data_IF_339405752304
#
_entry.id   IF_339405752304
#
_cell.length_a   1.000
_cell.length_b   1.000
_cell.length_c   1.000
_cell.angle_alpha   90.00
_cell.angle_beta   90.00
_cell.angle_gamma   90.00
#
_symmetry.space_group_name_H-M   'P 1'
#
loop_
_entity.id
_entity.type
_entity.pdbx_description
1 polymer ?
#
# COMPACT_ATOMS: atom_id res chain seq x y z
N UNK A 1 39.94 -45.09 25.85
CA UNK A 1 38.56 -46.47 26.00
C UNK A 1 37.52 -45.39 26.06
N UNK A 2 36.99 -45.79 25.11
CA UNK A 2 35.70 -46.73 24.98
C UNK A 2 34.51 -45.97 25.84
N UNK A 3 33.33 -45.62 24.43
CA UNK A 3 32.11 -45.02 24.43
C UNK A 3 31.34 -46.44 25.14
N UNK A 4 30.41 -46.55 25.39
CA UNK A 4 29.06 -45.66 24.76
C UNK A 4 27.77 -45.28 24.59
N UNK A 5 26.98 -44.71 23.65
CA UNK A 5 25.63 -44.41 23.27
C UNK A 5 24.33 -45.37 23.76
N UNK A 6 23.37 -44.84 24.29
CA UNK A 6 22.04 -45.53 23.54
C UNK A 6 21.01 -44.47 23.21
N UNK A 7 20.88 -44.34 21.86
CA UNK A 7 19.64 -45.41 20.90
C UNK A 7 18.87 -44.65 21.68
N UNK A 8 17.73 -44.12 20.68
CA UNK A 8 16.17 -44.37 20.11
C UNK A 8 14.95 -44.10 21.51
N UNK A 9 14.35 -42.77 21.48
CA UNK A 9 12.87 -43.10 22.24
C UNK A 9 12.10 -42.14 21.21
N UNK A 10 11.58 -43.09 20.56
CA UNK A 10 10.45 -42.34 19.31
C UNK A 10 8.92 -42.16 20.22
N UNK A 11 9.07 -41.18 20.73
CA UNK A 11 7.47 -40.32 20.57
C UNK A 11 6.95 -39.89 19.76
N UNK A 12 6.42 -40.82 19.27
CA UNK A 12 5.42 -40.58 17.91
C UNK A 12 4.22 -39.40 18.42
N UNK A 13 4.71 -37.95 18.23
CA UNK A 13 3.33 -36.65 18.38
C UNK A 13 2.70 -37.51 17.16
N UNK A 14 1.73 -37.86 17.52
CA UNK A 14 -0.08 -37.78 16.93
C UNK A 14 0.03 -36.01 16.57
N UNK A 15 0.47 -35.68 15.65
CA UNK A 15 -0.13 -34.69 14.24
C UNK A 15 -1.32 -34.86 14.25
N UNK A 16 -2.45 -34.40 15.33
CA UNK A 16 -4.15 -33.88 14.97
C UNK A 16 -3.94 -32.86 13.60
N UNK A 17 -3.94 -33.44 12.66
CA UNK A 17 -4.51 -32.64 11.16
C UNK A 17 -5.30 -31.72 11.61
N UNK A 18 -5.46 -30.61 11.48
CA UNK A 18 -6.23 -28.86 12.22
C UNK A 18 -6.86 -29.89 10.54
N UNK A 19 -7.92 -29.80 10.55
CA UNK A 19 -8.08 -28.90 8.87
C UNK A 19 -7.93 -28.13 8.70
N UNK A 20 -7.45 -27.03 7.82
CA UNK A 20 -7.03 -26.04 7.33
C UNK A 20 -8.45 -25.26 7.09
N UNK A 21 -8.79 -24.37 8.09
CA UNK A 21 -9.61 -23.81 7.51
C UNK A 21 -9.12 -22.76 6.39
N UNK A 22 -9.92 -23.54 5.42
CA UNK A 22 -10.18 -22.12 4.12
C UNK A 22 -10.27 -21.11 4.15
N UNK A 23 -9.51 -20.18 4.04
CA UNK A 23 -9.65 -19.15 4.37
C UNK A 23 -10.42 -18.36 3.08
N UNK A 24 -11.70 -18.52 3.27
CA UNK A 24 -12.78 -18.09 2.23
C UNK A 24 -12.61 -16.99 1.61
N UNK A 25 -13.49 -16.23 0.70
CA UNK A 25 -13.27 -14.87 0.45
C UNK A 25 -13.64 -14.18 1.92
N UNK A 26 -13.09 -12.86 1.92
CA UNK A 26 -12.75 -11.81 3.31
C UNK A 26 -14.60 -11.73 3.06
N UNK A 27 -15.12 -11.58 4.07
CA UNK A 27 -16.72 -10.75 3.96
C UNK A 27 -16.71 -9.44 4.56
N UNK A 28 -18.22 -9.26 3.91
CA UNK A 28 -18.26 -7.29 3.71
C UNK A 28 -17.70 -7.40 5.41
N UNK A 29 -17.39 -7.70 6.09
CA UNK A 29 -17.82 -7.46 7.79
C UNK A 29 -16.27 -7.23 8.28
N UNK A 30 -15.70 -8.20 7.88
CA UNK A 30 -14.28 -8.52 8.19
C UNK A 30 -13.70 -6.93 7.20
N UNK A 31 -13.90 -7.20 6.04
CA UNK A 31 -13.07 -5.65 5.23
C UNK A 31 -13.60 -4.49 5.98
N UNK A 32 -14.73 -3.98 6.46
CA UNK A 32 -15.22 -2.85 6.92
C UNK A 32 -14.24 -2.80 8.21
N UNK A 33 -14.33 -3.68 8.84
CA UNK A 33 -13.38 -4.07 10.18
C UNK A 33 -12.17 -3.82 9.94
N UNK A 34 -11.01 -4.62 9.06
CA UNK A 34 -10.01 -3.85 8.23
C UNK A 34 -9.55 -2.54 7.83
N UNK A 35 -10.42 -2.22 7.27
CA UNK A 35 -10.40 -0.58 6.32
C UNK A 35 -10.19 0.16 7.81
N UNK A 36 -11.53 -0.24 8.74
CA UNK A 36 -11.06 0.66 9.89
C UNK A 36 -10.59 1.20 10.72
N UNK A 37 -9.31 -0.52 11.02
CA UNK A 37 -8.17 -0.34 11.37
C UNK A 37 -7.15 0.08 10.75
N UNK A 38 -7.10 0.01 9.46
CA UNK A 38 -5.89 1.30 8.49
C UNK A 38 -6.52 2.55 8.43
N UNK A 39 -7.54 2.63 8.60
CA UNK A 39 -7.73 4.37 9.07
C UNK A 39 -7.64 4.65 10.28
N UNK A 40 -7.76 3.81 11.55
CA UNK A 40 -7.41 4.05 12.78
C UNK A 40 -5.47 3.96 12.92
N UNK A 41 -4.85 3.24 12.01
CA UNK A 41 -3.55 3.28 12.19
C UNK A 41 -3.17 4.67 11.52
N UNK A 42 -3.52 5.21 10.77
CA UNK A 42 -2.95 6.24 9.88
C UNK A 42 -2.99 7.49 10.75
N UNK A 43 -4.70 7.59 11.26
CA UNK A 43 -4.73 8.27 12.43
C UNK A 43 -4.45 8.37 13.37
N UNK A 44 -3.54 7.47 14.30
CA UNK A 44 -2.71 7.35 15.12
C UNK A 44 -0.91 7.69 14.43
N UNK A 45 -0.78 7.29 13.20
CA UNK A 45 0.83 7.83 13.00
C UNK A 45 0.55 9.61 12.26
N UNK A 46 -0.73 9.95 12.53
CA UNK A 46 -0.72 11.24 11.96
C UNK A 46 -0.67 12.28 12.75
N UNK A 47 -1.14 11.59 14.11
CA UNK A 47 -1.27 12.35 15.43
C UNK A 47 0.61 13.17 15.97
N UNK A 48 1.16 11.49 15.63
CA UNK A 48 2.69 11.66 15.80
C UNK A 48 3.59 12.66 14.97
N UNK A 49 3.00 12.13 13.72
CA UNK A 49 3.64 13.58 12.71
C UNK A 49 3.27 14.94 13.02
N UNK A 50 1.98 14.85 13.75
CA UNK A 50 1.72 16.36 14.00
C UNK A 50 2.22 17.41 15.05
N UNK A 51 3.40 16.37 15.89
CA UNK A 51 4.29 16.90 16.35
C UNK A 51 5.67 17.73 16.12
N UNK A 52 5.41 17.03 14.84
CA UNK A 52 6.73 17.38 13.77
C UNK A 52 6.42 18.64 13.47
N UNK A 53 7.53 19.55 13.06
CA UNK A 53 7.22 20.76 11.81
C UNK A 53 7.74 20.82 10.88
N UNK A 54 7.66 21.54 9.89
CA UNK A 54 8.16 21.89 8.69
C UNK A 54 8.75 20.51 7.54
N UNK A 55 9.71 20.56 6.97
CA UNK A 55 9.76 19.15 6.18
C UNK A 55 9.39 17.91 6.62
N UNK A 56 9.95 18.01 8.17
CA UNK A 56 9.81 16.40 8.79
C UNK A 56 8.90 16.27 8.78
N UNK A 57 7.74 17.13 9.08
CA UNK A 57 6.34 16.60 9.32
C UNK A 57 5.94 16.25 7.79
N UNK A 58 6.14 17.23 6.78
CA UNK A 58 5.14 16.72 5.96
C UNK A 58 6.03 15.12 4.92
N UNK A 59 7.11 15.16 5.58
CA UNK A 59 7.84 13.33 5.12
C UNK A 59 7.17 12.62 5.46
N UNK A 60 6.85 12.90 7.32
CA UNK A 60 6.56 12.12 8.46
C UNK A 60 4.60 11.22 7.77
N UNK A 61 4.37 12.62 7.44
CA UNK A 61 2.73 12.08 6.50
C UNK A 61 2.94 11.79 5.93
N UNK A 62 3.39 11.98 4.32
CA UNK A 62 3.50 10.93 3.31
C UNK A 62 3.82 9.59 3.38
N UNK A 63 4.93 9.50 4.51
CA UNK A 63 5.16 7.77 5.33
C UNK A 63 4.12 7.57 5.57
N UNK A 64 3.43 8.09 6.58
CA UNK A 64 2.11 7.43 6.93
C UNK A 64 0.79 7.10 5.77
N UNK A 65 1.11 7.76 4.76
CA UNK A 65 -0.41 7.82 3.63
C UNK A 65 0.39 6.51 2.94
N UNK A 66 2.11 6.71 2.70
CA UNK A 66 2.42 5.37 2.22
C UNK A 66 1.82 3.98 2.65
N UNK A 67 2.29 3.69 3.78
CA UNK A 67 1.77 2.71 4.32
C UNK A 67 0.33 2.65 4.46
N UNK A 68 -0.63 3.61 4.27
CA UNK A 68 -2.05 3.86 4.31
C UNK A 68 -2.52 3.40 3.14
N UNK A 69 -1.95 3.66 2.20
CA UNK A 69 -2.18 2.86 0.60
C UNK A 69 -2.03 1.56 0.48
N UNK A 70 -1.03 1.71 0.75
CA UNK A 70 -0.12 -0.16 0.85
C UNK A 70 -1.33 -1.11 1.33
N UNK A 71 -2.00 -0.64 2.07
CA UNK A 71 -2.27 -1.75 3.27
C UNK A 71 -3.97 -1.85 2.44
N UNK A 72 -4.55 -0.62 1.99
CA UNK A 72 -5.64 -0.70 1.16
C UNK A 72 -4.88 -1.52 -0.03
N UNK A 73 -4.33 -1.43 -0.85
CA UNK A 73 -4.56 -1.83 -1.82
C UNK A 73 -4.24 -3.62 -1.49
N UNK A 74 -3.27 -4.06 -0.56
CA UNK A 74 -3.34 -5.59 -0.02
C UNK A 74 -4.99 -5.39 0.67
N UNK A 75 -5.37 -5.34 0.96
CA UNK A 75 -6.66 -5.94 1.96
C UNK A 75 -7.56 -5.24 0.88
N UNK A 76 -7.39 -4.60 -0.60
CA UNK A 76 -8.71 -4.66 -1.95
C UNK A 76 -7.82 -6.20 -2.25
N UNK A 77 -6.53 -6.90 -2.54
CA UNK A 77 -6.58 -8.07 -3.01
C UNK A 77 -6.91 -9.18 -2.17
N UNK A 78 -7.02 -9.70 -1.04
CA UNK A 78 -7.30 -9.69 0.17
C UNK A 78 -9.05 -10.06 0.12
N UNK A 79 -9.53 -9.15 -0.43
CA UNK A 79 -10.99 -9.35 -0.49
C UNK A 79 -11.22 -9.91 -1.73
N UNK A 80 -10.75 -9.60 -3.02
CA UNK A 80 -10.86 -9.69 -4.12
C UNK A 80 -10.43 -10.75 -4.56
N UNK A 81 -9.17 -11.35 -4.37
CA UNK A 81 -8.09 -12.57 -5.11
C UNK A 81 -7.79 -12.07 -6.50
N UNK A 82 -8.21 -11.00 -6.99
CA UNK A 82 -7.93 -11.32 -8.22
C UNK A 82 -6.55 -10.61 -8.73
N UNK A 83 -5.65 -11.01 -9.77
CA UNK A 83 -4.24 -10.97 -10.04
C UNK A 83 -4.37 -9.33 -10.50
N UNK A 84 -5.29 -8.63 -11.18
CA UNK A 84 -5.14 -7.39 -11.07
C UNK A 84 -4.86 -7.00 -10.03
N UNK A 85 -5.36 -7.19 -8.86
CA UNK A 85 -5.86 -6.43 -7.75
C UNK A 85 -4.09 -6.74 -7.13
N UNK A 86 -3.64 -7.78 -6.97
CA UNK A 86 -2.30 -7.85 -6.91
C UNK A 86 -1.30 -7.00 -7.13
N UNK A 87 -1.64 -7.46 -9.05
CA UNK A 87 -1.01 -6.03 -9.84
C UNK A 87 -0.57 -4.73 -9.32
N UNK A 88 -1.92 -4.30 -8.79
CA UNK A 88 -1.77 -2.66 -8.54
C UNK A 88 -0.87 -2.62 -6.97
N UNK A 89 -0.71 -3.47 -6.46
CA UNK A 89 -0.09 -3.51 -4.93
C UNK A 89 1.31 -2.71 -5.57
N UNK A 90 2.36 -3.31 -6.15
CA UNK A 90 3.79 -3.02 -6.21
C UNK A 90 3.52 -1.15 -6.99
N UNK A 91 2.49 -1.00 -7.86
CA UNK A 91 2.01 0.82 -8.71
C UNK A 91 1.99 1.43 -7.32
N UNK A 92 0.75 1.56 -6.54
CA UNK A 92 0.42 1.58 -5.65
C UNK A 92 1.88 2.17 -4.42
N UNK A 93 2.43 1.18 -4.57
CA UNK A 93 3.77 1.16 -3.58
C UNK A 93 4.93 2.06 -4.24
N UNK A 94 5.34 2.17 -5.77
CA UNK A 94 6.18 2.61 -6.38
C UNK A 94 5.39 4.69 -6.15
N UNK A 95 4.35 4.76 -6.17
CA UNK A 95 3.53 5.97 -6.26
C UNK A 95 3.49 6.18 -5.09
N UNK A 96 3.49 6.26 -3.61
CA UNK A 96 4.10 6.35 -2.48
C UNK A 96 5.60 6.33 -2.01
N UNK A 97 6.01 5.64 -2.79
CA UNK A 97 7.75 5.77 -2.35
C UNK A 97 8.09 6.90 -3.19
N UNK A 98 7.70 6.94 -4.36
CA UNK A 98 7.91 8.53 -4.96
C UNK A 98 7.27 9.75 -4.62
N UNK A 99 6.11 10.26 -3.97
CA UNK A 99 5.56 10.95 -2.87
C UNK A 99 6.08 11.25 -1.57
N UNK A 100 6.55 10.22 -0.96
CA UNK A 100 7.71 10.57 0.33
C UNK A 100 9.34 10.76 -0.07
N UNK A 101 9.37 10.74 -1.36
CA UNK A 101 11.01 10.95 -2.30
C UNK A 101 10.81 12.63 -2.29
N UNK A 102 9.64 12.87 -2.84
CA UNK A 102 9.28 14.52 -3.06
C UNK A 102 9.72 14.91 -1.85
N UNK A 103 8.77 14.87 -0.85
CA UNK A 103 9.12 15.86 0.40
C UNK A 103 10.64 16.18 0.92
N UNK A 104 10.97 14.51 0.65
CA UNK A 104 12.72 14.56 1.01
C UNK A 104 13.09 15.78 0.06
N UNK A 105 12.87 15.83 -0.88
CA UNK A 105 13.68 16.59 -1.79
C UNK A 105 13.08 17.96 -1.78
N UNK A 106 12.31 18.52 -0.66
CA UNK A 106 11.41 19.63 -0.64
C UNK A 106 12.66 20.59 0.12
N UNK A 107 13.54 20.23 1.11
CA UNK A 107 14.42 20.86 1.82
C UNK A 107 15.59 21.02 1.17
N UNK A 108 16.04 21.30 -0.39
CA UNK A 108 16.54 21.15 -1.56
C UNK A 108 16.40 22.24 -2.07
N UNK A 109 17.05 22.94 -2.64
CA UNK A 109 17.00 24.08 -3.51
C UNK A 109 17.96 24.11 -4.89
N UNK A 110 17.71 25.44 -5.71
CA UNK A 110 17.84 24.99 -7.17
C UNK A 110 18.24 24.00 -8.07
N UNK A 111 19.40 23.63 -8.25
CA UNK A 111 19.72 22.42 -9.11
C UNK A 111 19.63 21.38 -8.46
N UNK A 112 19.83 21.34 -7.05
CA UNK A 112 20.41 20.52 -5.77
C UNK A 112 18.78 19.83 -6.42
N UNK A 113 17.49 20.86 -5.67
CA UNK A 113 16.31 19.90 -5.59
C UNK A 113 16.11 19.78 -6.96
N UNK A 114 16.19 20.30 -8.53
CA UNK A 114 15.78 19.50 -9.54
C UNK A 114 16.39 18.26 -10.01
N UNK A 115 17.28 18.19 -9.66
CA UNK A 115 18.42 16.55 -9.29
C UNK A 115 17.85 15.54 -8.52
N UNK A 116 17.61 16.24 -7.18
CA UNK A 116 16.56 15.22 -6.66
C UNK A 116 15.44 14.60 -6.74
N UNK A 117 14.77 15.80 -7.50
CA UNK A 117 13.11 15.18 -7.97
C UNK A 117 13.52 14.45 -9.32
N UNK A 118 14.87 14.59 -10.22
CA UNK A 118 14.76 14.03 -11.30
C UNK A 118 15.16 12.27 -11.08
N UNK A 119 16.20 12.40 -9.84
CA UNK A 119 16.02 11.06 -9.41
C UNK A 119 15.05 10.31 -8.50
N UNK A 120 14.45 10.86 -8.26
CA UNK A 120 13.10 10.24 -7.51
C UNK A 120 12.29 9.81 -8.74
N UNK A 121 11.95 10.93 -9.61
CA UNK A 121 11.07 10.55 -10.43
C UNK A 121 11.48 8.87 -11.66
N UNK A 122 13.21 8.76 -11.67
CA UNK A 122 13.60 7.86 -12.34
C UNK A 122 13.24 6.45 -11.27
N UNK A 123 13.53 6.49 -9.96
CA UNK A 123 13.00 5.39 -9.14
C UNK A 123 12.11 5.12 -9.67
N UNK A 124 10.80 5.89 -9.25
CA UNK A 124 9.76 5.99 -9.78
C UNK A 124 9.04 5.07 -11.38
N UNK A 125 10.32 5.52 -12.24
CA UNK A 125 10.11 5.09 -13.54
C UNK A 125 10.25 3.66 -13.77
N UNK A 126 11.83 3.36 -12.94
CA UNK A 126 12.01 1.96 -12.66
C UNK A 126 11.21 1.13 -12.25
N UNK A 127 10.68 1.42 -10.86
CA UNK A 127 9.86 0.69 -10.07
C UNK A 127 8.39 0.26 -11.01
N UNK A 128 7.61 1.44 -11.35
CA UNK A 128 6.50 1.10 -12.45
C UNK A 128 6.49 0.41 -13.43
N UNK A 129 8.03 0.55 -14.00
CA UNK A 129 8.42 -0.48 -15.15
C UNK A 129 8.44 -2.15 -15.00
N UNK A 130 9.06 -2.45 -13.74
CA UNK A 130 9.61 -4.09 -13.32
C UNK A 130 8.09 -4.07 -12.49
N UNK A 131 7.07 -3.38 -11.99
CA UNK A 131 5.51 -3.67 -11.27
C UNK A 131 4.92 -4.33 -13.13
N UNK A 132 5.06 -3.59 -13.95
CA UNK A 132 4.66 -3.58 -15.65
C UNK A 132 4.61 -5.14 -15.74
N UNK A 133 6.04 -5.48 -15.82
CA UNK A 133 7.07 -6.50 -16.31
C UNK A 133 6.52 -7.64 -15.60
N UNK A 134 6.23 -7.53 -13.96
CA UNK A 134 5.50 -8.42 -13.20
C UNK A 134 4.32 -9.00 -13.34
N UNK A 135 3.74 -8.04 -14.01
CA UNK A 135 2.29 -8.07 -14.40
C UNK A 135 1.49 -9.15 -15.59
N UNK A 136 2.82 -9.54 -16.23
CA UNK A 136 2.77 -10.43 -17.39
C UNK A 136 2.46 -9.22 -18.80
N UNK A 137 3.34 -8.24 -18.31
CA UNK A 137 3.58 -7.41 -20.08
C UNK A 137 3.00 -6.94 -21.31
N UNK A 138 1.47 -6.59 -20.84
CA UNK A 138 0.71 -5.85 -21.41
C UNK A 138 -0.49 -4.71 -21.09
N UNK A 139 0.65 -3.88 -20.79
CA UNK A 139 -0.54 -2.34 -20.22
C UNK A 139 0.65 -1.13 -20.25
N UNK A 140 0.81 -0.59 -21.70
CA UNK A 140 1.22 0.36 -22.24
C UNK A 140 0.39 1.40 -21.93
N UNK A 141 0.47 2.24 -20.68
CA UNK A 141 0.23 3.19 -19.92
C UNK A 141 0.41 4.38 -20.54
N UNK A 142 -0.86 5.42 -21.10
CA UNK A 142 -0.56 6.69 -21.61
C UNK A 142 -0.22 7.69 -20.10
N UNK A 143 0.28 8.60 -20.72
CA UNK A 143 0.41 9.88 -19.30
C UNK A 143 -0.96 10.21 -19.32
N UNK A 144 -1.90 10.16 -19.72
CA UNK A 144 -3.68 9.81 -19.30
C UNK A 144 -3.91 9.36 -18.06
N UNK A 145 -3.58 8.38 -18.21
CA UNK A 145 -3.78 7.27 -16.86
C UNK A 145 -3.02 7.26 -15.68
N UNK A 146 -1.64 7.60 -15.73
CA UNK A 146 -0.91 8.26 -15.05
C UNK A 146 -1.78 9.33 -14.27
N UNK A 147 -2.20 10.63 -14.82
CA UNK A 147 -3.03 11.36 -14.12
C UNK A 147 -4.26 11.18 -13.78
N UNK A 148 -4.74 10.38 -14.55
CA UNK A 148 -6.74 9.84 -13.81
C UNK A 148 -6.44 8.76 -12.44
N UNK A 149 -4.90 8.40 -12.11
CA UNK A 149 -4.88 7.33 -11.15
C UNK A 149 -4.10 8.45 -10.10
N UNK A 150 -3.74 9.16 -10.41
CA UNK A 150 -3.30 10.66 -9.50
C UNK A 150 -4.12 11.04 -9.30
N UNK A 151 -5.17 11.64 -10.09
CA UNK A 151 -6.62 12.24 -9.71
C UNK A 151 -7.27 11.89 -8.66
N UNK A 152 -7.39 9.76 -9.03
CA UNK A 152 -7.97 9.29 -8.05
C UNK A 152 -7.56 8.97 -6.61
N UNK A 153 -6.67 9.05 -6.58
CA UNK A 153 -5.54 8.63 -5.25
C UNK A 153 -6.07 10.31 -4.34
N UNK A 154 -5.95 11.37 -5.04
CA UNK A 154 -6.17 12.68 -4.32
C UNK A 154 -7.50 12.71 -4.24
N UNK A 155 -8.63 12.13 -4.93
CA UNK A 155 -9.76 12.38 -4.70
C UNK A 155 -10.13 11.40 -3.24
N UNK A 156 -9.55 10.15 -3.18
CA UNK A 156 -9.49 9.36 -2.41
C UNK A 156 -9.02 10.26 -0.64
N UNK A 157 -7.90 10.38 -0.41
CA UNK A 157 -7.43 10.83 0.19
C UNK A 157 -8.41 12.18 1.13
N UNK A 158 -9.14 12.86 0.14
CA UNK A 158 -9.66 14.32 0.36
C UNK A 158 -11.32 13.23 0.50
N UNK A 159 -11.63 12.18 0.03
CA UNK A 159 -12.60 11.24 1.04
C UNK A 159 -12.90 10.57 1.75
N UNK A 160 -11.65 10.73 2.62
CA UNK A 160 -10.97 10.03 3.87
C UNK A 160 -11.00 10.93 4.74
N UNK A 161 -10.63 12.41 4.92
CA UNK A 161 -10.75 13.32 5.73
C UNK A 161 -12.17 13.73 6.22
N UNK A 162 -13.38 12.74 5.44
CA UNK A 162 -14.54 13.03 5.90
C UNK A 162 -15.26 12.05 6.58
N UNK A 163 -16.59 12.56 7.20
CA UNK A 163 -17.30 11.20 8.04
C UNK A 163 -17.75 10.27 7.27
N UNK A 164 -17.53 9.29 8.50
CA UNK A 164 -17.83 7.56 8.31
C UNK A 164 -19.20 7.62 6.90
N UNK A 165 -19.84 8.21 7.04
CA UNK A 165 -21.62 8.34 5.99
C UNK A 165 -20.72 9.04 4.76
N UNK A 166 -20.38 10.40 4.58
CA UNK A 166 -20.04 10.66 3.61
C UNK A 166 -18.43 10.38 2.94
N UNK A 167 -17.81 10.01 2.98
CA UNK A 167 -17.00 9.16 2.76
C UNK A 167 -17.44 8.17 2.00
N UNK A 168 -18.14 7.04 2.95
CA UNK A 168 -18.56 6.24 1.48
C UNK A 168 -19.12 6.48 0.07
N UNK A 169 -19.90 7.88 0.08
CA UNK A 169 -20.39 7.96 -0.69
C UNK A 169 -19.44 8.95 -1.94
N UNK A 170 -18.59 9.39 -0.83
CA UNK A 170 -17.66 10.24 -2.09
C UNK A 170 -16.87 9.02 -2.62
N UNK A 171 -16.09 7.91 -1.88
CA UNK A 171 -15.72 7.02 -2.32
C UNK A 171 -15.97 6.01 -3.61
N UNK A 172 -17.08 6.04 -3.45
CA UNK A 172 -18.07 5.48 -4.85
C UNK A 172 -18.23 6.50 -5.92
N UNK A 173 -18.04 7.71 -5.59
CA UNK A 173 -18.25 9.06 -6.71
C UNK A 173 -16.67 9.08 -7.05
N UNK A 174 -16.08 8.95 -6.54
CA UNK A 174 -14.34 8.66 -7.13
C UNK A 174 -14.04 8.01 -7.94
N UNK A 175 -14.29 6.65 -7.99
CA UNK A 175 -14.30 5.32 -8.17
C UNK A 175 -15.01 5.27 -9.98
N UNK A 176 -16.26 5.82 -9.82
CA UNK A 176 -17.01 6.06 -11.03
C UNK A 176 -16.37 7.16 -11.84
N UNK A 177 -15.52 8.23 -11.55
CA UNK A 177 -14.78 9.49 -12.10
C UNK A 177 -13.81 8.89 -12.60
N UNK A 178 -13.20 7.46 -12.09
CA UNK A 178 -11.87 7.14 -12.26
C UNK A 178 -11.78 6.26 -13.44
N UNK A 179 -13.44 5.78 -13.83
CA UNK A 179 -13.73 4.49 -14.74
C UNK A 179 -13.25 3.28 -14.15
N UNK A 180 -13.49 3.02 -12.83
CA UNK A 180 -13.20 1.92 -12.09
C UNK A 180 -14.53 1.53 -11.64
N UNK A 181 -14.91 0.71 -12.67
CA UNK A 181 -16.51 -0.02 -11.82
C UNK A 181 -16.31 -0.73 -10.68
#
# INVERSE_FOLDING_TARGET
>A
MNLPFPILASCALVLLSLPALAAGPMSRFEFELESGRIASTFTNARAVCDELTSNSKDICVEEARAVQAVAHAELAFRRSGHLSDAAAIPVVRAEAEYAVARERCDEQVGADKARCLADAKATQTSALAKAKAGAGGSVAQTPVDTRRDADYQRAVAKCEAMASDTRSHCLTAARKKAGKT
#
